data_IF_935860432219
#
_entry.id   IF_935860432219
#
_cell.length_a   1.000
_cell.length_b   1.000
_cell.length_c   1.000
_cell.angle_alpha   90.00
_cell.angle_beta   90.00
_cell.angle_gamma   90.00
#
_symmetry.space_group_name_H-M   'P 1'
#
loop_
_entity.id
_entity.type
_entity.pdbx_description
1 polymer ?
#
# COMPACT_ATOMS: atom_id res chain seq x y z
N UNK A 1 -13.93 18.22 -2.02
CA UNK A 1 -13.14 16.98 -1.28
C UNK A 1 -11.90 16.84 -0.63
N UNK A 2 -11.74 16.93 0.29
CA UNK A 2 -10.19 17.22 0.93
C UNK A 2 -9.54 15.80 0.53
N UNK A 3 -8.61 15.61 -0.10
CA UNK A 3 -7.73 14.34 0.03
C UNK A 3 -7.07 14.27 1.40
N UNK A 4 -7.18 12.53 1.63
CA UNK A 4 -6.16 12.08 2.79
C UNK A 4 -4.61 12.43 2.68
N UNK A 5 -4.52 12.39 3.99
CA UNK A 5 -3.23 12.84 4.54
C UNK A 5 -1.78 12.45 3.55
N UNK A 6 -1.60 11.10 3.64
CA UNK A 6 -1.13 10.57 2.82
C UNK A 6 -1.12 10.60 1.01
N UNK A 7 -2.24 10.51 0.66
CA UNK A 7 -2.58 10.69 -0.55
C UNK A 7 -1.67 12.61 -0.67
N UNK A 8 -2.07 13.84 -0.12
CA UNK A 8 -1.30 14.81 -0.10
C UNK A 8 0.06 14.47 -0.40
N UNK A 9 0.80 13.89 0.87
CA UNK A 9 2.21 13.88 1.25
C UNK A 9 2.95 13.23 -0.17
N UNK A 10 2.40 12.12 -0.97
CA UNK A 10 2.61 11.45 -2.38
C UNK A 10 2.45 12.39 -3.52
N UNK A 11 1.36 13.03 -3.20
CA UNK A 11 1.30 14.06 -4.55
C UNK A 11 2.58 15.68 -4.55
N UNK A 12 2.50 15.92 -3.04
CA UNK A 12 3.41 16.86 -2.84
C UNK A 12 5.08 16.10 -3.15
N UNK A 13 5.59 14.84 -2.97
CA UNK A 13 6.75 14.46 -3.21
C UNK A 13 7.02 14.31 -4.45
N UNK A 14 5.76 13.99 -5.68
CA UNK A 14 5.79 14.08 -6.53
C UNK A 14 5.82 15.46 -7.91
N UNK A 15 5.39 16.37 -7.43
CA UNK A 15 5.28 17.83 -7.87
C UNK A 15 6.83 18.39 -7.27
N UNK A 16 7.11 18.14 -6.05
CA UNK A 16 8.65 18.49 -5.73
C UNK A 16 9.81 18.11 -6.92
N UNK A 17 9.06 16.79 -7.11
CA UNK A 17 10.26 16.14 -8.29
C UNK A 17 10.18 16.74 -9.58
N UNK A 18 9.18 16.94 -9.88
CA UNK A 18 8.74 18.00 -11.19
C UNK A 18 9.40 18.87 -11.46
N UNK A 19 9.18 19.58 -9.84
CA UNK A 19 9.80 21.09 -10.08
C UNK A 19 11.42 20.73 -10.00
N UNK A 20 12.10 19.82 -9.67
CA UNK A 20 13.18 20.19 -10.32
C UNK A 20 14.12 19.92 -11.25
N UNK A 21 13.27 19.43 -12.50
CA UNK A 21 13.45 18.83 -13.47
C UNK A 21 13.47 20.29 -14.27
N UNK A 22 14.52 19.97 -15.78
CA UNK A 22 14.73 20.78 -16.50
C UNK A 22 13.36 21.66 -17.50
N UNK A 23 13.47 22.79 -17.49
CA UNK A 23 11.89 23.00 -17.83
C UNK A 23 10.88 23.45 -16.92
N UNK A 24 10.98 22.72 -15.75
CA UNK A 24 10.38 23.19 -14.36
C UNK A 24 9.83 24.82 -14.13
N UNK A 25 10.83 26.19 -14.56
CA UNK A 25 10.57 26.98 -14.42
C UNK A 25 9.75 27.36 -15.43
N UNK A 26 9.51 26.81 -16.73
CA UNK A 26 9.17 27.46 -17.71
C UNK A 26 7.61 28.15 -17.34
N UNK A 27 7.21 28.73 -18.20
CA UNK A 27 5.75 29.50 -18.24
C UNK A 27 4.81 28.20 -18.38
N UNK A 28 3.67 28.11 -17.65
CA UNK A 28 2.84 27.23 -18.04
C UNK A 28 1.99 27.39 -19.94
N UNK A 29 2.10 28.42 -20.30
CA UNK A 29 1.54 28.87 -21.72
C UNK A 29 2.69 28.33 -22.84
N UNK A 30 3.99 28.18 -22.11
CA UNK A 30 4.91 27.82 -23.34
C UNK A 30 5.00 26.45 -23.46
N UNK A 31 4.82 25.58 -22.45
CA UNK A 31 4.87 24.02 -22.03
C UNK A 31 4.05 23.04 -23.14
N UNK A 32 4.81 22.33 -23.95
CA UNK A 32 4.11 22.17 -24.87
C UNK A 32 4.72 20.26 -24.63
N UNK A 33 3.49 19.39 -25.45
CA UNK A 33 4.27 18.57 -25.24
C UNK A 33 4.99 17.74 -25.56
N UNK A 34 5.87 18.05 -26.15
CA UNK A 34 6.86 17.66 -26.50
C UNK A 34 8.39 17.76 -24.97
N UNK A 35 7.84 18.86 -24.03
CA UNK A 35 8.59 18.79 -22.77
C UNK A 35 8.23 18.12 -21.81
N UNK A 36 7.04 17.60 -22.07
CA UNK A 36 6.32 16.73 -20.91
C UNK A 36 6.39 15.11 -21.96
N UNK A 37 6.84 15.14 -22.95
CA UNK A 37 7.33 13.52 -23.67
C UNK A 37 8.88 13.56 -22.77
N UNK A 38 9.78 14.53 -23.20
CA UNK A 38 11.11 14.51 -22.05
C UNK A 38 11.11 14.06 -20.73
N UNK A 39 9.97 15.02 -20.15
CA UNK A 39 9.44 14.83 -18.66
C UNK A 39 9.57 13.13 -18.44
N UNK A 40 8.74 12.52 -19.16
CA UNK A 40 8.35 11.17 -18.66
C UNK A 40 9.09 10.02 -19.38
N UNK A 41 9.69 10.75 -20.15
CA UNK A 41 11.15 9.65 -20.81
C UNK A 41 12.21 9.53 -19.63
N UNK A 42 12.39 10.26 -19.25
CA UNK A 42 13.43 9.70 -17.92
C UNK A 42 12.70 8.69 -17.12
N UNK A 43 11.54 8.24 -17.33
CA UNK A 43 10.99 7.43 -16.42
C UNK A 43 10.25 6.03 -17.21
N UNK A 44 10.79 6.29 -18.66
CA UNK A 44 10.34 4.73 -19.31
C UNK A 44 11.08 3.39 -18.64
N UNK A 45 12.04 3.37 -17.75
CA UNK A 45 12.37 2.49 -17.24
C UNK A 45 11.39 1.95 -16.16
N UNK A 46 10.87 2.66 -15.78
CA UNK A 46 9.67 2.75 -14.51
C UNK A 46 8.25 3.33 -15.00
N UNK A 47 7.60 1.89 -15.98
CA UNK A 47 6.36 2.43 -16.81
C UNK A 47 5.12 3.15 -15.34
N UNK A 48 5.26 2.11 -14.51
CA UNK A 48 4.31 3.06 -13.33
C UNK A 48 4.50 4.40 -12.93
N UNK A 49 5.96 4.83 -12.45
CA UNK A 49 6.02 6.15 -12.63
C UNK A 49 6.12 7.19 -13.12
N UNK A 50 6.26 6.50 -15.00
CA UNK A 50 5.91 7.61 -15.74
C UNK A 50 4.41 7.37 -16.12
N UNK A 51 3.44 6.67 -15.76
CA UNK A 51 2.36 6.87 -15.82
C UNK A 51 1.42 7.74 -14.67
N UNK A 52 2.12 7.89 -13.66
CA UNK A 52 2.07 8.29 -12.55
C UNK A 52 2.13 9.60 -12.64
N UNK A 53 3.21 10.60 -13.41
CA UNK A 53 3.59 11.55 -14.17
C UNK A 53 2.77 12.06 -14.91
N UNK A 54 2.17 11.24 -15.84
CA UNK A 54 1.24 11.90 -17.31
C UNK A 54 0.06 12.25 -16.51
N UNK A 55 -0.34 11.54 -15.03
CA UNK A 55 -1.77 11.61 -14.60
C UNK A 55 -1.53 13.12 -14.26
N UNK A 56 -0.69 12.94 -13.28
CA UNK A 56 -0.22 14.63 -12.74
C UNK A 56 -0.15 15.94 -13.61
N UNK A 57 0.51 15.92 -14.89
CA UNK A 57 0.02 16.80 -15.61
C UNK A 57 -1.15 16.84 -16.34
N UNK A 58 -1.46 15.91 -16.66
CA UNK A 58 -2.90 15.91 -17.44
C UNK A 58 -4.12 16.92 -15.99
N UNK A 59 -3.43 16.68 -15.02
CA UNK A 59 -4.56 17.21 -13.67
C UNK A 59 -3.92 18.40 -13.59
N UNK A 60 -2.41 18.68 -13.63
CA UNK A 60 -1.94 20.23 -13.42
C UNK A 60 -2.44 20.90 -14.96
N UNK A 61 -2.18 20.90 -16.05
CA UNK A 61 -3.02 21.69 -16.93
C UNK A 61 -4.47 21.49 -17.45
N UNK A 62 -5.21 20.38 -16.31
CA UNK A 62 -6.59 20.75 -16.74
C UNK A 62 -7.01 21.63 -16.05
N UNK A 63 -6.54 22.13 -14.62
CA UNK A 63 -6.59 22.70 -13.75
C UNK A 63 -5.99 24.54 -14.51
N UNK A 64 -4.81 24.58 -15.24
CA UNK A 64 -4.48 25.61 -15.86
C UNK A 64 -5.57 26.46 -17.06
N UNK A 65 -6.04 25.00 -17.61
CA UNK A 65 -7.33 25.43 -18.32
C UNK A 65 -8.33 25.88 -17.92
N UNK A 66 -8.84 25.10 -16.92
CA UNK A 66 -10.13 26.21 -15.69
C UNK A 66 -9.96 27.25 -15.29
N UNK A 67 -8.40 27.40 -15.21
CA UNK A 67 -8.36 28.84 -14.63
C UNK A 67 -7.97 30.07 -15.72
N UNK A 68 -7.75 29.37 -16.72
CA UNK A 68 -7.85 30.32 -17.95
C UNK A 68 -6.40 30.74 -18.50
N UNK A 69 -5.19 30.08 -17.73
CA UNK A 69 -3.62 30.09 -17.48
C UNK A 69 -3.65 29.74 -19.37
N UNK A 70 -4.31 28.86 -20.12
CA UNK A 70 -4.28 28.59 -21.57
C UNK A 70 -5.33 27.79 -22.10
N UNK A 71 -5.13 27.71 -23.25
CA UNK A 71 -6.82 27.36 -23.54
C UNK A 71 -6.73 25.47 -24.13
N UNK A 72 -5.17 24.90 -23.81
CA UNK A 72 -5.74 23.58 -24.44
C UNK A 72 -4.63 22.67 -23.06
N UNK A 73 -4.70 21.37 -23.14
CA UNK A 73 -4.21 20.74 -22.45
C UNK A 73 -2.86 19.68 -23.16
N UNK A 74 -1.77 20.40 -22.90
CA UNK A 74 -0.69 19.32 -24.07
C UNK A 74 -0.17 18.04 -23.70
N UNK A 75 -0.90 18.12 -21.96
CA UNK A 75 -0.61 16.26 -21.62
C UNK A 75 -1.61 15.38 -22.15
N UNK A 76 -2.90 15.98 -22.62
CA UNK A 76 -3.78 14.72 -23.50
C UNK A 76 -3.50 13.82 -24.11
N UNK A 77 -2.42 14.38 -25.11
CA UNK A 77 -1.70 13.10 -26.36
C UNK A 77 -1.01 12.41 -25.86
N UNK A 78 -0.52 12.54 -24.27
CA UNK A 78 0.24 11.56 -23.79
C UNK A 78 0.03 10.34 -23.27
N UNK A 79 0.50 8.86 -24.27
CA UNK A 79 0.28 7.71 -24.33
C UNK A 79 0.91 7.34 -22.72
N UNK A 80 0.08 6.30 -22.05
CA UNK A 80 0.50 5.39 -21.17
C UNK A 80 1.42 4.55 -21.75
N UNK A 81 2.53 4.78 -20.59
CA UNK A 81 3.56 3.31 -20.84
C UNK A 81 2.53 1.65 -20.28
N UNK A 82 2.79 0.84 -20.83
CA UNK A 82 2.10 -0.40 -20.52
C UNK A 82 3.39 -0.91 -19.20
N UNK A 83 2.53 -1.07 -18.39
CA UNK A 83 2.73 -1.88 -17.13
C UNK A 83 3.07 -3.23 -17.44
N UNK A 84 3.66 -3.57 -16.82
CA UNK A 84 3.93 -5.26 -16.62
C UNK A 84 2.91 -6.10 -15.32
N UNK A 85 2.04 -6.90 -16.19
CA UNK A 85 1.16 -7.16 -15.22
C UNK A 85 1.73 -7.97 -14.26
N UNK A 86 3.06 -8.40 -13.89
CA UNK A 86 3.65 -9.18 -12.97
C UNK A 86 3.31 -8.68 -11.66
N UNK A 87 2.38 -8.96 -11.23
CA UNK A 87 1.75 -8.92 -9.88
C UNK A 87 2.74 -9.24 -8.49
N UNK A 88 2.65 -9.14 -7.54
CA UNK A 88 3.14 -9.76 -6.36
C UNK A 88 2.79 -11.30 -6.31
N UNK A 89 3.88 -12.28 -6.15
CA UNK A 89 3.54 -13.23 -6.19
C UNK A 89 2.47 -13.88 -5.03
N UNK A 90 1.64 -14.95 -5.32
CA UNK A 90 0.65 -15.54 -4.21
C UNK A 90 1.22 -16.30 -3.73
N UNK A 91 0.85 -16.69 -2.27
CA UNK A 91 1.23 -17.59 -1.69
C UNK A 91 0.58 -19.43 -2.07
N UNK A 92 1.34 -20.57 -2.22
CA UNK A 92 0.75 -21.52 -2.16
C UNK A 92 0.14 -22.26 -0.88
N UNK A 93 -0.72 -23.16 -0.92
CA UNK A 93 -0.88 -23.80 0.48
C UNK A 93 0.36 -24.39 0.92
N UNK A 94 1.41 -24.90 0.62
CA UNK A 94 2.51 -25.65 0.76
C UNK A 94 3.10 -24.54 1.26
N UNK A 95 3.68 -23.16 0.69
CA UNK A 95 4.32 -22.54 2.06
C UNK A 95 3.73 -21.83 2.76
N UNK A 96 2.42 -21.44 2.76
CA UNK A 96 1.43 -21.39 4.31
C UNK A 96 1.53 -22.34 5.13
N UNK A 97 1.47 -23.70 4.78
CA UNK A 97 2.53 -24.72 5.90
C UNK A 97 3.95 -25.14 6.11
N UNK A 98 4.47 -24.23 5.11
CA UNK A 98 6.18 -24.10 5.79
C UNK A 98 6.19 -23.03 6.40
N UNK A 99 5.59 -21.60 6.21
CA UNK A 99 5.39 -21.10 7.29
C UNK A 99 5.09 -20.98 8.73
N UNK A 100 3.65 -21.95 9.05
CA UNK A 100 3.05 -22.59 9.85
C UNK A 100 3.75 -23.61 10.60
N UNK A 101 4.69 -24.52 9.87
CA UNK A 101 5.67 -25.45 10.78
C UNK A 101 6.90 -24.62 11.36
N UNK A 102 7.49 -23.74 10.53
CA UNK A 102 8.47 -22.92 10.95
C UNK A 102 8.20 -22.05 12.00
N UNK A 103 6.86 -21.50 12.24
CA UNK A 103 6.58 -20.29 13.27
C UNK A 103 5.91 -20.90 14.49
N UNK A 104 5.78 -21.33 15.13
CA UNK A 104 5.11 -22.08 16.08
C UNK A 104 3.96 -21.46 16.63
N UNK A 105 3.05 -21.87 16.81
CA UNK A 105 1.48 -21.39 17.43
C UNK A 105 1.77 -20.34 18.76
N UNK A 106 0.61 -19.29 18.93
CA UNK A 106 1.15 -18.40 20.16
C UNK A 106 1.79 -17.61 19.70
N UNK A 107 2.85 -17.78 18.66
CA UNK A 107 4.02 -16.67 17.87
C UNK A 107 3.41 -15.49 17.44
N UNK A 108 4.19 -14.18 17.26
CA UNK A 108 3.28 -13.07 16.33
C UNK A 108 3.27 -12.87 15.25
N UNK A 109 4.35 -14.08 14.82
CA UNK A 109 4.59 -14.47 13.51
C UNK A 109 3.28 -15.06 12.59
N UNK A 110 2.99 -15.94 13.94
CA UNK A 110 1.78 -17.15 13.58
C UNK A 110 0.67 -16.11 13.88
N UNK A 111 0.52 -15.67 14.22
CA UNK A 111 -1.14 -14.49 14.44
C UNK A 111 -0.98 -13.30 13.30
N UNK A 112 0.29 -13.10 12.93
CA UNK A 112 -0.09 -12.41 11.75
C UNK A 112 -0.36 -12.74 10.30
N UNK A 113 0.15 -14.20 10.38
CA UNK A 113 -0.12 -14.95 9.26
C UNK A 113 -2.07 -15.27 9.50
N UNK A 114 -2.25 -16.03 10.41
CA UNK A 114 -3.87 -15.94 10.69
C UNK A 114 -4.58 -14.59 10.71
N UNK A 115 -3.94 -13.55 11.05
CA UNK A 115 -5.22 -12.17 10.60
C UNK A 115 -5.15 -11.74 9.50
N UNK A 116 -3.80 -11.87 8.71
CA UNK A 116 -3.92 -11.64 7.09
C UNK A 116 -4.45 -12.40 6.28
N UNK A 117 -4.98 -14.61 6.34
CA UNK A 117 -5.25 -14.92 6.20
C UNK A 117 -7.18 -15.00 6.29
N UNK A 118 -7.02 -15.15 7.63
CA UNK A 118 -8.61 -15.35 8.00
C UNK A 118 -9.25 -14.25 8.45
N UNK A 119 -9.01 -12.93 8.13
CA UNK A 119 -9.77 -12.08 8.62
C UNK A 119 -9.86 -11.19 7.17
N UNK A 120 -9.23 -11.26 6.24
CA UNK A 120 -9.02 -10.82 4.80
C UNK A 120 -9.01 -9.16 4.87
N UNK A 121 -8.06 -9.01 6.22
CA UNK A 121 -8.23 -7.14 6.25
C UNK A 121 -6.58 -6.86 5.26
N UNK A 122 -6.97 -5.56 5.16
CA UNK A 122 -5.81 -4.79 4.82
C UNK A 122 -4.40 -4.91 6.15
N UNK A 123 -3.36 -5.04 6.08
CA UNK A 123 -2.45 -4.64 6.51
C UNK A 123 -2.46 -3.76 6.94
N UNK A 124 -2.75 -2.47 6.99
CA UNK A 124 -3.21 -1.64 7.45
C UNK A 124 -4.22 -0.99 8.36
N UNK A 125 -4.84 -2.12 8.48
CA UNK A 125 -5.97 -2.69 9.76
C UNK A 125 -6.29 -3.55 10.46
N UNK A 126 -5.25 -4.68 10.13
CA UNK A 126 -4.77 -6.02 10.74
C UNK A 126 -4.17 -5.41 11.86
N UNK A 127 -2.80 -4.11 11.69
CA UNK A 127 -2.09 -3.86 12.61
C UNK A 127 -2.48 -3.33 13.59
N UNK A 128 -3.93 -2.35 13.43
CA UNK A 128 -4.80 -1.73 14.67
C UNK A 128 -5.77 -2.68 15.39
N UNK A 129 -5.77 -3.79 14.75
CA UNK A 129 -7.04 -4.67 15.69
C UNK A 129 -6.26 -4.60 17.34
N UNK A 130 -6.86 -5.13 17.71
CA UNK A 130 -6.82 -4.70 19.11
C UNK A 130 -7.95 -5.83 19.67
N UNK A 131 -7.38 -6.32 21.40
CA UNK A 131 -8.30 -7.38 22.24
C UNK A 131 -9.84 -6.57 22.40
N UNK A 132 -10.46 -5.38 22.69
CA UNK A 132 -11.73 -5.02 22.39
C UNK A 132 -12.44 -4.80 21.41
N UNK A 133 -11.98 -5.15 20.05
CA UNK A 133 -12.70 -5.37 18.60
C UNK A 133 -13.26 -6.86 18.67
N UNK A 134 -12.45 -8.18 19.20
CA UNK A 134 -13.20 -9.09 19.62
C UNK A 134 -14.13 -9.29 20.29
N UNK A 135 -15.69 -9.86 20.31
CA UNK A 135 -16.43 -9.63 20.90
C UNK A 135 -17.36 -10.96 20.40
N UNK A 136 -16.76 -12.42 21.53
CA UNK A 136 -17.32 -13.57 21.00
C UNK A 136 -16.45 -14.25 19.85
N UNK A 137 -16.90 -14.32 19.20
CA UNK A 137 -16.67 -14.77 17.83
C UNK A 137 -16.46 -14.00 16.49
N UNK A 138 -16.76 -12.73 16.89
CA UNK A 138 -16.53 -11.83 16.02
C UNK A 138 -15.34 -10.51 15.86
N UNK A 139 -15.04 -10.29 14.89
CA UNK A 139 -13.87 -8.75 15.11
C UNK A 139 -15.08 -7.70 14.33
N UNK A 140 -15.14 -6.84 15.30
CA UNK A 140 -15.97 -5.33 14.72
C UNK A 140 -14.64 -4.53 14.51
N UNK A 141 -14.68 -4.02 12.97
CA UNK A 141 -13.07 -2.98 12.77
C UNK A 141 -13.59 -2.01 11.72
N UNK A 142 -13.00 -0.83 11.75
CA UNK A 142 -13.56 0.10 10.58
C UNK A 142 -12.21 0.37 9.59
N UNK A 143 -12.36 0.34 8.63
CA UNK A 143 -11.18 -0.03 7.69
C UNK A 143 -10.29 1.44 7.34
N UNK A 144 -9.39 1.88 7.35
CA UNK A 144 -8.79 3.08 7.21
C UNK A 144 -9.03 4.02 6.32
N UNK A 145 -9.21 3.05 5.05
CA UNK A 145 -8.61 3.63 3.68
C UNK A 145 -10.31 3.85 3.24
N UNK A 146 -11.82 3.47 3.67
CA UNK A 146 -12.61 3.27 3.29
C UNK A 146 -14.12 3.86 4.20
N UNK A 147 -13.16 3.80 5.42
CA UNK A 147 -14.57 4.27 7.07
C UNK A 147 -14.98 3.37 7.16
N UNK A 148 -15.77 2.30 6.30
CA UNK A 148 -16.28 0.93 6.20
C UNK A 148 -16.24 0.34 7.62
N UNK A 149 -17.41 0.47 8.41
CA UNK A 149 -17.36 -0.76 9.28
C UNK A 149 -18.04 -1.75 9.05
N UNK A 150 -16.76 -2.84 10.02
CA UNK A 150 -17.26 -4.33 9.21
C UNK A 150 -17.22 -5.44 10.93
N UNK A 151 -18.28 -6.31 10.81
CA UNK A 151 -18.03 -7.43 11.90
C UNK A 151 -17.80 -8.55 11.04
N UNK A 152 -16.58 -9.19 11.36
CA UNK A 152 -15.81 -10.27 10.80
C UNK A 152 -16.14 -11.51 11.58
N UNK A 153 -16.80 -12.51 10.84
CA UNK A 153 -16.72 -13.93 11.82
C UNK A 153 -14.98 -14.16 12.09
N UNK A 154 -14.83 -14.74 13.05
CA UNK A 154 -13.71 -15.67 13.48
C UNK A 154 -13.20 -16.38 13.10
N UNK A 155 -12.55 -17.34 12.20
CA UNK A 155 -12.13 -18.62 11.40
C UNK A 155 -11.72 -19.35 12.93
N UNK A 156 -12.19 -20.64 13.17
CA UNK A 156 -11.37 -21.23 14.39
C UNK A 156 -9.72 -21.04 14.64
N UNK A 157 -8.88 -21.24 13.59
CA UNK A 157 -7.63 -21.27 13.52
C UNK A 157 -7.07 -19.58 13.86
N UNK A 158 -7.98 -18.89 13.49
CA UNK A 158 -7.47 -17.93 14.02
C UNK A 158 -7.83 -16.96 14.99
N UNK A 159 -8.98 -17.79 15.85
CA UNK A 159 -9.58 -17.69 17.17
C UNK A 159 -8.23 -18.09 18.34
N UNK A 160 -7.73 -19.62 18.00
CA UNK A 160 -6.54 -20.15 18.26
C UNK A 160 -5.29 -19.25 18.41
N UNK A 161 -5.41 -18.21 17.64
CA UNK A 161 -3.94 -17.39 17.67
C UNK A 161 -4.62 -16.39 18.46
N UNK A 162 -5.92 -16.15 18.19
CA UNK A 162 -6.11 -14.64 19.22
C UNK A 162 -6.09 -15.03 20.68
N UNK A 163 -6.46 -15.96 20.95
CA UNK A 163 -6.77 -15.77 22.16
C UNK A 163 -5.07 -16.14 23.30
N UNK A 164 -3.92 -17.01 22.44
CA UNK A 164 -2.75 -16.31 22.84
C UNK A 164 -1.65 -15.18 22.48
N UNK A 165 -2.72 -14.22 22.19
CA UNK A 165 -2.54 -12.92 22.28
C UNK A 165 -2.16 -11.89 23.40
N UNK A 166 -1.60 -10.89 23.95
CA UNK A 166 -1.69 -10.34 25.10
C UNK A 166 -3.33 -9.65 24.96
N UNK A 167 -3.36 -9.83 26.20
CA UNK A 167 -4.71 -9.52 27.27
C UNK A 167 -5.17 -8.16 26.64
N UNK A 168 -4.71 -7.60 26.60
CA UNK A 168 -4.34 -5.99 25.84
C UNK A 168 -3.96 -5.19 24.85
N UNK A 169 -4.65 -3.90 24.46
CA UNK A 169 -4.22 -3.70 23.33
C UNK A 169 -3.95 -4.13 22.38
N UNK A 170 -2.96 -4.04 21.16
CA UNK A 170 -3.07 -4.63 19.77
C UNK A 170 -2.91 -6.48 19.71
N UNK A 171 -3.47 -6.79 18.85
CA UNK A 171 -3.01 -8.52 18.49
C UNK A 171 -1.37 -8.67 18.01
N UNK A 172 -0.95 -7.72 17.02
CA UNK A 172 0.03 -7.52 16.93
C UNK A 172 1.06 -6.44 17.20
N UNK A 173 2.03 -6.83 17.96
CA UNK A 173 2.70 -6.00 19.28
C UNK A 173 4.11 -6.06 18.86
N UNK A 174 4.58 -4.86 18.40
CA UNK A 174 6.51 -5.79 19.18
C UNK A 174 7.07 -6.30 20.33
N UNK A 175 7.98 -6.46 20.64
CA UNK A 175 8.62 -6.98 21.96
C UNK A 175 8.58 -6.01 23.10
N UNK A 176 8.63 -4.44 22.77
CA UNK A 176 8.47 -3.69 23.64
C UNK A 176 6.84 -3.15 24.03
N UNK A 177 5.77 -4.31 23.44
CA UNK A 177 4.54 -3.94 23.68
C UNK A 177 3.60 -3.01 22.84
N UNK A 178 4.66 -2.20 22.35
CA UNK A 178 4.12 -1.23 21.26
C UNK A 178 3.71 -1.81 19.82
N UNK A 179 2.67 -1.06 18.93
CA UNK A 179 1.78 -2.02 18.28
C UNK A 179 2.99 -1.12 16.67
N UNK A 180 2.76 -2.12 15.81
CA UNK A 180 3.60 -2.23 14.25
C UNK A 180 2.68 -0.73 13.49
N UNK A 181 3.39 0.13 13.13
CA UNK A 181 3.09 0.89 11.88
C UNK A 181 2.93 -0.40 10.92
N UNK A 182 1.81 0.16 9.51
CA UNK A 182 1.88 -0.59 9.06
C UNK A 182 2.99 -1.13 7.91
N UNK A 183 3.93 0.33 7.82
CA UNK A 183 5.13 -0.10 6.84
C UNK A 183 5.97 -0.58 7.74
N UNK A 184 6.06 -0.27 9.43
CA UNK A 184 7.34 -1.38 10.34
C UNK A 184 6.59 -2.62 9.82
N UNK A 185 5.37 -3.01 10.23
CA UNK A 185 4.92 -4.71 10.09
C UNK A 185 5.44 -5.01 8.70
N UNK A 186 4.76 -4.60 7.38
CA UNK A 186 5.17 -4.92 6.26
C UNK A 186 6.71 -5.49 5.89
N UNK A 187 8.21 -5.03 6.44
CA UNK A 187 9.39 -4.79 6.98
C UNK A 187 9.69 -6.40 7.56
N UNK A 188 8.89 -6.61 8.67
CA UNK A 188 8.84 -7.46 9.48
C UNK A 188 8.36 -8.67 9.11
N UNK A 189 7.21 -8.59 8.71
CA UNK A 189 6.63 -9.69 8.08
C UNK A 189 7.06 -10.35 6.93
N UNK A 190 7.68 -9.57 5.90
CA UNK A 190 9.31 -9.72 4.69
C UNK A 190 10.19 -10.68 5.43
N UNK A 191 10.54 -10.33 6.88
CA UNK A 191 11.86 -10.73 7.25
C UNK A 191 11.91 -12.50 7.83
N UNK A 192 10.33 -12.14 8.46
CA UNK A 192 9.64 -13.48 8.67
C UNK A 192 9.91 -14.29 7.53
N UNK A 193 8.79 -14.14 6.57
CA UNK A 193 8.63 -14.96 5.45
C UNK A 193 10.10 -15.91 5.07
N UNK A 194 10.89 -14.93 4.82
CA UNK A 194 12.30 -15.02 4.26
C UNK A 194 13.26 -15.98 5.08
N UNK A 195 12.75 -15.30 6.61
CA UNK A 195 13.52 -16.73 7.46
C UNK A 195 12.92 -18.21 7.77
N UNK A 196 11.43 -17.92 7.18
CA UNK A 196 10.74 -19.70 7.14
C UNK A 196 10.73 -20.49 5.41
N UNK A 197 11.76 -19.32 4.66
CA UNK A 197 11.94 -20.35 3.52
C UNK A 197 10.71 -19.92 2.70
N UNK A 198 9.76 -19.60 3.18
CA UNK A 198 8.29 -19.69 2.60
C UNK A 198 7.92 -19.14 0.98
N UNK A 199 9.38 -18.54 0.46
CA UNK A 199 9.41 -18.19 -0.89
C UNK A 199 10.56 -18.34 -1.62
N UNK A 200 11.37 -19.21 -1.00
CA UNK A 200 12.78 -19.91 -1.75
C UNK A 200 12.80 -20.64 -2.65
N UNK A 201 11.53 -21.51 -2.79
CA UNK A 201 11.27 -22.59 -3.54
C UNK A 201 10.66 -22.71 -4.45
N UNK A 202 10.70 -21.19 -5.59
CA UNK A 202 10.56 -21.32 -7.01
C UNK A 202 11.78 -20.62 -7.32
N UNK A 203 12.85 -21.13 -7.88
CA UNK A 203 13.93 -20.23 -8.67
C UNK A 203 14.10 -21.74 -9.67
#
# INVERSE_FOLDING_TARGET
>A
MSLGKNTQRNYRRLLMSMQKAPYADDYVEHFQTIHLRRFVAEFADRPAAANHRIKLFRMLFDYAVDDGWRADNPATPLKRYKEKADGAETWSDDQIRQYEDYWPSGSVQRRALALLLYAGQRRSDVVRMERKHLRGDIIEVTQQKTGTSLKIPVHPHLMTELLQAPETGNFLQRRNGLSFTANGFYMRFKSWRDAAGALVLMA
#
